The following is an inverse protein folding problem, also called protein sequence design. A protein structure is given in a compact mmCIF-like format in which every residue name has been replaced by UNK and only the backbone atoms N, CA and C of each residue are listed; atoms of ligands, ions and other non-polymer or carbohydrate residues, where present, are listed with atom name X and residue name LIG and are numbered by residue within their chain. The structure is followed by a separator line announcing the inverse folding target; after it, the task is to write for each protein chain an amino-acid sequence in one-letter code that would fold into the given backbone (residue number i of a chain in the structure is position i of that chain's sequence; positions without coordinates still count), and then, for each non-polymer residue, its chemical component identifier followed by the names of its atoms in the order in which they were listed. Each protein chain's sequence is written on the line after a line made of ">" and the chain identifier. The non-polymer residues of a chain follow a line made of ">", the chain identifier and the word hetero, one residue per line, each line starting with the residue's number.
data_IF_397352761882
#
_entry.id   IF_397352761882
#
_cell.length_a   1.000
_cell.length_b   1.000
_cell.length_c   1.000
_cell.angle_alpha   90.00
_cell.angle_beta   90.00
_cell.angle_gamma   90.00
#
_symmetry.space_group_name_H-M   'P 1'
#
loop_
_entity.id
_entity.type
_entity.pdbx_description
1 polymer ?
#
# COMPACT_ATOMS: atom_id res chain seq x y z
N UNK A 1 -4.16 -26.02 -35.79
CA UNK A 1 -5.23 -26.35 -34.84
C UNK A 1 -4.72 -26.87 -33.62
N UNK A 2 -4.16 -27.97 -33.56
CA UNK A 2 -3.06 -28.79 -32.38
C UNK A 2 -2.50 -27.80 -32.04
N UNK A 3 -1.48 -26.99 -32.69
CA UNK A 3 -0.30 -26.11 -31.85
C UNK A 3 -0.66 -25.14 -30.84
N UNK A 4 -1.92 -24.59 -31.86
CA UNK A 4 -2.30 -23.40 -30.66
C UNK A 4 -3.29 -24.04 -29.62
N UNK A 5 -3.92 -25.38 -29.16
CA UNK A 5 -4.77 -25.55 -28.44
C UNK A 5 -3.57 -26.26 -27.21
N UNK A 6 -2.23 -26.86 -27.73
CA UNK A 6 -1.20 -27.11 -26.98
C UNK A 6 -0.59 -26.02 -26.23
N UNK A 7 -0.51 -24.60 -26.87
CA UNK A 7 0.19 -23.25 -26.42
C UNK A 7 -0.89 -22.45 -25.48
N UNK A 8 -2.35 -22.75 -25.84
CA UNK A 8 -3.45 -21.85 -24.73
C UNK A 8 -3.26 -23.24 -23.55
N UNK A 9 -3.15 -24.53 -24.05
CA UNK A 9 -3.15 -25.18 -22.38
C UNK A 9 -2.37 -24.72 -21.52
N UNK A 10 -0.79 -25.16 -22.46
CA UNK A 10 0.49 -24.48 -21.41
C UNK A 10 0.99 -23.28 -20.39
N UNK A 11 0.00 -22.29 -21.54
CA UNK A 11 -0.26 -20.80 -20.70
C UNK A 11 -1.31 -21.05 -19.62
N UNK A 12 -2.30 -21.45 -20.25
CA UNK A 12 -3.54 -21.94 -18.97
C UNK A 12 -3.10 -22.63 -17.56
N UNK A 13 -1.90 -23.53 -17.72
CA UNK A 13 -1.43 -24.46 -16.76
C UNK A 13 -0.67 -23.60 -16.15
N UNK A 14 0.29 -22.63 -16.61
CA UNK A 14 1.35 -21.63 -16.08
C UNK A 14 0.37 -20.47 -15.43
N UNK A 15 -0.82 -20.22 -15.24
CA UNK A 15 -1.72 -19.52 -14.75
C UNK A 15 -2.55 -20.01 -13.90
N UNK A 16 -2.25 -21.34 -13.77
CA UNK A 16 -2.73 -22.73 -12.71
C UNK A 16 -4.37 -22.45 -13.12
N UNK A 17 -4.76 -22.19 -14.20
CA UNK A 17 -6.22 -22.19 -14.43
C UNK A 17 -6.25 -23.85 -14.98
N UNK A 18 -6.60 -25.17 -14.22
CA UNK A 18 -6.45 -26.39 -14.40
C UNK A 18 -8.10 -26.92 -15.01
N UNK A 19 -9.13 -26.70 -14.28
CA UNK A 19 -10.70 -26.98 -15.10
C UNK A 19 -10.42 -26.24 -16.40
N UNK A 20 -10.07 -26.95 -17.19
CA UNK A 20 -10.23 -26.28 -18.60
C UNK A 20 -11.94 -26.58 -19.58
N UNK A 21 -12.76 -27.12 -18.96
CA UNK A 21 -13.97 -27.99 -19.34
C UNK A 21 -15.14 -26.72 -18.51
N UNK A 22 -14.62 -25.89 -17.79
CA UNK A 22 -15.80 -25.23 -16.70
C UNK A 22 -15.61 -24.01 -17.84
N UNK A 23 -17.20 -23.40 -17.66
CA UNK A 23 -17.70 -22.35 -18.65
C UNK A 23 -16.97 -21.20 -18.08
N UNK A 24 -16.99 -20.19 -18.52
CA UNK A 24 -16.39 -18.49 -18.36
C UNK A 24 -17.35 -18.25 -17.50
N UNK A 25 -18.45 -18.27 -17.52
CA UNK A 25 -19.51 -17.57 -16.24
C UNK A 25 -19.22 -18.34 -15.86
N UNK A 26 -18.93 -19.68 -14.66
CA UNK A 26 -18.72 -19.59 -13.69
C UNK A 26 -17.03 -19.86 -12.89
N UNK A 27 -16.07 -18.87 -13.81
CA UNK A 27 -14.77 -18.47 -13.18
C UNK A 27 -14.93 -18.07 -12.09
N UNK A 28 -14.10 -17.77 -10.68
CA UNK A 28 -13.82 -16.78 -10.18
C UNK A 28 -13.31 -15.37 -10.81
N UNK A 29 -13.50 -14.37 -10.41
CA UNK A 29 -12.92 -13.23 -10.94
C UNK A 29 -11.63 -13.32 -11.29
N UNK A 30 -10.44 -13.64 -10.24
CA UNK A 30 -9.31 -14.10 -10.46
C UNK A 30 -9.25 -15.34 -11.53
N UNK A 31 -10.03 -16.37 -11.74
CA UNK A 31 -9.32 -16.78 -12.90
C UNK A 31 -9.77 -16.54 -13.84
N UNK A 32 -11.04 -15.58 -13.94
CA UNK A 32 -11.60 -14.80 -15.14
C UNK A 32 -9.79 -13.71 -16.06
N UNK A 33 -9.73 -13.05 -15.18
CA UNK A 33 -8.38 -12.38 -14.85
C UNK A 33 -7.28 -13.41 -15.82
N UNK A 34 -7.11 -14.79 -15.17
CA UNK A 34 -5.76 -15.35 -15.50
C UNK A 34 -6.22 -15.92 -17.09
N UNK A 35 -7.48 -16.23 -17.33
CA UNK A 35 -7.87 -16.70 -18.62
C UNK A 35 -7.78 -15.78 -19.99
N UNK A 36 -8.00 -14.19 -19.33
CA UNK A 36 -8.16 -13.20 -20.25
C UNK A 36 -6.62 -12.69 -20.52
N UNK A 37 -5.42 -12.94 -19.67
CA UNK A 37 -4.66 -12.71 -19.58
C UNK A 37 -3.57 -13.58 -20.76
N UNK A 38 -4.12 -14.83 -20.53
CA UNK A 38 -3.19 -16.15 -21.25
C UNK A 38 -3.92 -15.65 -22.71
N UNK A 39 -5.13 -15.52 -23.17
CA UNK A 39 -5.83 -14.89 -24.24
C UNK A 39 -4.94 -13.85 -25.17
N UNK A 40 -4.57 -12.89 -24.25
CA UNK A 40 -3.92 -11.60 -24.98
C UNK A 40 -1.93 -12.50 -25.03
N UNK A 41 -1.39 -12.84 -23.73
CA UNK A 41 -0.41 -13.95 -24.49
C UNK A 41 -0.36 -14.54 -25.82
N UNK A 42 -1.61 -15.18 -25.96
CA UNK A 42 -1.64 -16.40 -27.31
C UNK A 42 -1.63 -15.74 -28.47
N UNK A 43 -2.09 -14.21 -28.34
CA UNK A 43 -2.10 -13.57 -29.49
C UNK A 43 -0.28 -13.17 -30.41
N UNK A 44 0.48 -13.00 -29.05
CA UNK A 44 1.90 -12.67 -29.70
C UNK A 44 1.30 -11.16 -29.91
N UNK A 45 1.30 -10.22 -29.22
CA UNK A 45 1.38 -9.15 -29.58
C UNK A 45 2.57 -8.10 -30.05
N UNK A 46 2.95 -7.27 -30.59
CA UNK A 46 4.08 -6.69 -30.67
C UNK A 46 4.16 -5.39 -30.13
N UNK A 47 2.50 -4.84 -29.33
CA UNK A 47 2.58 -3.81 -28.97
C UNK A 47 1.37 -4.48 -27.10
N UNK A 48 1.70 -4.22 -26.04
CA UNK A 48 1.02 -4.96 -24.87
C UNK A 48 0.95 -4.25 -24.25
N UNK A 49 -0.63 -3.93 -23.57
CA UNK A 49 -0.86 -2.78 -22.76
C UNK A 49 -1.16 -3.45 -21.27
N UNK A 50 -1.04 -3.77 -20.10
CA UNK A 50 -1.08 -4.32 -18.75
C UNK A 50 -1.84 -3.11 -17.46
N UNK A 51 -3.23 -3.35 -17.30
CA UNK A 51 -3.39 -2.91 -16.34
C UNK A 51 -3.50 -3.45 -14.70
N UNK A 52 -2.25 -3.41 -13.89
CA UNK A 52 -2.62 -4.47 -12.47
C UNK A 52 -2.43 -5.81 -12.92
N UNK A 53 -1.56 -6.43 -13.25
CA UNK A 53 -1.41 -7.96 -14.10
C UNK A 53 -1.54 -8.85 -12.98
N UNK A 54 -0.48 -8.21 -12.12
CA UNK A 54 -0.09 -9.49 -10.85
C UNK A 54 -1.15 -8.60 -9.83
N UNK A 55 -2.39 -8.30 -10.19
CA UNK A 55 -3.44 -8.36 -8.78
C UNK A 55 -4.13 -9.57 -8.79
N UNK A 56 -3.90 -10.04 -7.33
CA UNK A 56 -4.64 -11.34 -7.05
C UNK A 56 -4.16 -12.82 -8.00
N UNK A 57 -2.70 -12.48 -8.57
CA UNK A 57 -1.52 -13.91 -9.05
C UNK A 57 -0.99 -14.44 -7.54
N UNK A 58 -0.80 -15.37 -7.45
CA UNK A 58 0.07 -15.99 -6.65
C UNK A 58 1.59 -15.68 -6.65
N UNK A 59 2.04 -16.01 -6.11
CA UNK A 59 3.74 -15.58 -6.20
C UNK A 59 4.06 -16.30 -7.80
N UNK A 60 4.00 -17.43 -7.15
CA UNK A 60 5.12 -18.64 -8.93
C UNK A 60 4.19 -17.60 -9.96
N UNK A 61 3.24 -17.56 -9.97
CA UNK A 61 2.72 -16.85 -11.29
C UNK A 61 3.19 -15.40 -11.90
N UNK A 62 2.99 -14.90 -10.95
CA UNK A 62 3.76 -13.50 -10.52
C UNK A 62 5.12 -13.58 -11.31
N UNK A 63 6.17 -14.42 -10.69
CA UNK A 63 7.44 -14.78 -11.33
C UNK A 63 7.91 -15.08 -12.31
N UNK A 64 6.99 -16.51 -12.86
CA UNK A 64 6.67 -16.27 -14.23
C UNK A 64 6.40 -15.98 -15.31
N UNK A 65 5.62 -14.87 -14.52
CA UNK A 65 4.30 -13.26 -15.49
C UNK A 65 6.23 -12.35 -15.70
N UNK A 66 7.15 -12.17 -15.06
CA UNK A 66 8.08 -11.51 -14.60
C UNK A 66 9.15 -11.76 -15.61
N UNK A 67 9.00 -13.21 -15.78
CA UNK A 67 10.32 -13.86 -16.41
C UNK A 67 9.84 -13.91 -17.84
N UNK A 68 8.62 -14.11 -18.27
CA UNK A 68 7.97 -14.57 -19.80
C UNK A 68 8.03 -12.93 -20.29
N UNK A 69 7.93 -11.77 -19.37
CA UNK A 69 7.89 -10.88 -20.01
C UNK A 69 9.41 -10.20 -20.37
N UNK A 70 9.84 -10.00 -19.58
CA UNK A 70 11.55 -10.00 -19.49
C UNK A 70 12.20 -10.64 -20.75
N UNK A 71 11.71 -11.83 -20.88
CA UNK A 71 12.28 -12.50 -21.92
C UNK A 71 11.57 -12.12 -23.64
N UNK A 72 10.73 -11.21 -23.67
CA UNK A 72 9.57 -11.17 -24.84
C UNK A 72 10.38 -9.71 -25.41
N UNK A 73 10.66 -9.61 -26.38
CA UNK A 73 10.27 -8.92 -27.82
C UNK A 73 9.70 -7.61 -28.00
N UNK A 74 8.48 -7.52 -27.21
CA UNK A 74 7.32 -7.13 -27.22
C UNK A 74 7.55 -5.46 -26.56
N UNK A 75 6.99 -4.89 -27.27
CA UNK A 75 6.69 -3.34 -26.76
C UNK A 75 5.75 -3.26 -25.37
N UNK A 76 6.26 -3.07 -24.18
CA UNK A 76 4.95 -3.17 -23.02
C UNK A 76 4.77 -2.08 -22.39
N UNK A 77 3.49 -1.39 -22.43
CA UNK A 77 2.96 -0.13 -21.70
C UNK A 77 2.51 -0.79 -20.62
N UNK A 78 2.78 -0.75 -19.00
CA UNK A 78 2.21 -1.28 -18.41
C UNK A 78 1.91 -0.26 -16.87
N UNK A 79 0.79 -0.59 -16.08
CA UNK A 79 0.32 0.22 -15.00
C UNK A 79 0.74 -0.60 -13.69
N UNK A 80 1.34 -0.17 -12.75
CA UNK A 80 1.27 -1.56 -11.76
C UNK A 80 2.09 -0.92 -10.29
N UNK A 81 1.23 -1.31 -9.33
CA UNK A 81 1.93 -1.12 -7.90
C UNK A 81 3.11 -1.99 -7.18
N UNK A 82 3.38 -3.54 -8.36
CA UNK A 82 4.13 -4.00 -8.06
C UNK A 82 5.47 -3.04 -8.26
N UNK A 83 6.41 -3.04 -7.42
CA UNK A 83 7.45 -2.70 -7.28
C UNK A 83 8.63 -3.82 -8.40
N UNK A 84 8.80 -4.98 -7.95
CA UNK A 84 9.74 -5.98 -8.24
C UNK A 84 9.39 -6.17 -9.83
N UNK A 85 7.90 -6.07 -10.29
CA UNK A 85 7.67 -6.35 -11.65
C UNK A 85 8.38 -5.17 -12.48
N UNK A 86 8.38 -3.90 -11.98
CA UNK A 86 8.80 -2.43 -12.43
C UNK A 86 10.62 -2.57 -12.23
N UNK A 87 10.91 -3.00 -11.26
CA UNK A 87 12.72 -3.28 -11.25
C UNK A 87 13.06 -4.18 -12.34
N UNK A 88 12.10 -5.33 -12.52
CA UNK A 88 13.24 -6.33 -13.64
C UNK A 88 12.65 -6.36 -14.97
N UNK A 89 11.02 -5.93 -15.07
CA UNK A 89 10.90 -5.97 -16.42
C UNK A 89 10.52 -4.43 -17.28
N UNK A 90 11.01 -3.08 -16.60
CA UNK A 90 10.76 -1.70 -16.99
C UNK A 90 11.85 -1.39 -17.57
N UNK A 91 12.16 -0.25 -18.20
CA UNK A 91 13.18 0.01 -18.66
C UNK A 91 13.34 1.45 -18.96
N UNK A 92 12.17 2.05 -18.52
CA UNK A 92 11.73 3.42 -18.46
C UNK A 92 10.34 3.56 -17.59
N UNK A 93 10.71 4.20 -16.62
CA UNK A 93 8.95 4.70 -15.92
C UNK A 93 8.91 6.00 -16.29
N UNK A 94 7.28 6.32 -15.93
CA UNK A 94 6.65 7.57 -16.60
C UNK A 94 5.69 7.64 -15.43
N UNK A 95 6.20 8.46 -14.59
CA UNK A 95 5.29 9.56 -13.22
C UNK A 95 4.58 10.46 -13.58
N UNK A 96 2.98 10.22 -13.16
CA UNK A 96 2.22 11.14 -13.16
C UNK A 96 1.79 11.59 -12.29
N UNK A 97 2.18 12.97 -11.77
CA UNK A 97 2.32 13.62 -10.35
C UNK A 97 1.80 15.10 -10.96
N UNK A 98 0.86 15.84 -9.93
CA UNK A 98 0.45 17.66 -9.87
C UNK A 98 0.11 17.84 -11.57
N UNK A 99 -0.87 16.65 -12.45
CA UNK A 99 -1.02 16.84 -14.02
C UNK A 99 0.48 17.20 -14.85
N UNK A 100 1.26 16.52 -14.31
CA UNK A 100 2.57 16.66 -15.21
C UNK A 100 2.85 15.11 -15.43
N UNK A 101 3.21 14.70 -16.57
CA UNK A 101 4.22 13.69 -16.68
C UNK A 101 5.80 13.84 -16.59
N UNK A 102 6.43 12.71 -15.42
CA UNK A 102 7.72 12.85 -15.09
C UNK A 102 8.23 11.56 -15.75
N UNK A 103 9.56 11.24 -17.07
CA UNK A 103 9.84 10.19 -17.21
C UNK A 103 11.81 9.69 -16.89
N UNK A 104 11.31 8.65 -16.61
CA UNK A 104 12.86 8.00 -15.91
C UNK A 104 13.43 7.27 -16.88
N UNK A 105 14.50 7.27 -17.51
CA UNK A 105 15.18 5.84 -18.14
C UNK A 105 15.78 5.12 -17.23
N UNK A 106 14.86 3.93 -17.11
CA UNK A 106 15.85 3.12 -15.86
C UNK A 106 14.68 2.28 -15.08
N UNK A 107 15.37 1.77 -13.98
CA UNK A 107 14.29 0.87 -13.37
C UNK A 107 13.23 1.19 -12.42
N UNK A 108 12.61 0.93 -11.61
CA UNK A 108 12.19 0.82 -10.21
C UNK A 108 13.33 1.86 -9.22
N UNK A 109 14.37 1.41 -9.09
CA UNK A 109 14.96 1.63 -7.77
C UNK A 109 16.10 2.98 -8.59
N UNK A 110 16.48 3.37 -9.92
CA UNK A 110 16.82 4.11 -10.41
C UNK A 110 15.49 5.64 -10.25
N UNK A 111 14.56 5.40 -10.76
CA UNK A 111 13.43 5.88 -10.08
C UNK A 111 13.29 6.37 -9.03
N UNK A 112 13.21 5.73 -8.27
CA UNK A 112 13.54 6.29 -6.49
C UNK A 112 14.29 7.18 -6.36
N UNK A 113 15.67 7.04 -6.33
CA UNK A 113 16.77 8.17 -6.56
C UNK A 113 16.73 9.10 -7.01
N UNK A 114 16.07 9.24 -8.30
CA UNK A 114 16.02 10.28 -9.13
C UNK A 114 14.61 10.84 -8.93
N UNK A 115 13.92 10.62 -8.39
CA UNK A 115 12.22 11.19 -7.84
C UNK A 115 13.08 11.81 -6.54
N UNK A 116 13.85 11.18 -5.75
CA UNK A 116 14.28 11.89 -4.15
C UNK A 116 14.75 13.21 -4.57
N UNK A 117 16.09 13.28 -5.88
CA UNK A 117 16.46 14.00 -6.26
C UNK A 117 15.80 15.31 -6.61
N UNK A 118 15.07 15.19 -7.38
CA UNK A 118 14.04 16.08 -8.18
C UNK A 118 13.20 16.94 -6.71
N UNK A 119 12.40 16.00 -5.83
CA UNK A 119 11.88 16.51 -4.50
C UNK A 119 12.82 17.30 -3.64
N UNK A 120 14.11 16.93 -3.43
CA UNK A 120 14.98 17.75 -2.90
C UNK A 120 15.20 18.98 -3.20
N UNK A 121 15.00 19.17 -4.84
CA UNK A 121 15.77 20.18 -5.47
C UNK A 121 14.28 21.34 -5.77
N UNK A 122 13.22 20.84 -5.80
CA UNK A 122 11.79 21.35 -5.62
C UNK A 122 11.61 22.13 -4.11
N UNK A 123 11.87 21.48 -2.78
CA UNK A 123 11.89 21.83 -1.54
C UNK A 123 12.80 23.15 -1.53
N UNK A 124 14.20 22.46 -1.92
CA UNK A 124 15.39 23.75 -2.09
C UNK A 124 14.51 24.98 -2.60
N UNK A 125 13.89 24.88 -3.63
CA UNK A 125 13.52 26.33 -4.95
C UNK A 125 12.47 26.68 -3.86
N UNK A 126 11.59 26.08 -3.25
CA UNK A 126 10.38 26.51 -2.53
C UNK A 126 10.53 27.23 -1.19
N UNK A 127 11.78 27.09 -0.76
CA UNK A 127 12.32 27.58 0.83
C UNK A 127 12.63 28.72 0.18
N UNK A 128 14.04 28.62 -0.69
CA UNK A 128 14.27 30.21 -1.27
C UNK A 128 13.08 31.22 -2.14
N UNK A 129 11.97 30.46 -2.41
CA UNK A 129 11.19 31.32 -3.05
C UNK A 129 10.02 31.99 -1.75
N UNK A 130 10.03 31.03 -0.88
CA UNK A 130 9.24 31.68 0.47
C UNK A 130 9.96 32.68 1.06
N UNK A 131 11.63 32.80 0.96
CA UNK A 131 12.42 33.39 1.48
C UNK A 131 12.23 35.30 0.84
N UNK A 132 12.12 34.98 -0.42
CA UNK A 132 11.80 35.87 -1.40
C UNK A 132 10.83 36.30 -1.17
N UNK A 133 9.41 35.37 -1.05
CA UNK A 133 8.23 36.02 -0.67
C UNK A 133 7.98 37.14 0.19
N UNK A 134 8.62 35.88 1.18
CA UNK A 134 8.85 37.13 2.88
C UNK A 134 9.33 38.57 2.62
N UNK A 135 10.64 38.68 1.91
CA UNK A 135 10.91 40.04 1.53
C UNK A 135 10.51 40.56 0.87
N UNK A 136 9.70 40.59 -0.22
CA UNK A 136 8.77 41.10 -0.98
C UNK A 136 7.86 41.78 -0.60
N UNK A 137 6.76 40.59 0.62
CA UNK A 137 5.72 41.42 1.48
C UNK A 137 6.49 42.38 2.37
N UNK A 138 7.43 42.35 3.04
CA UNK A 138 8.19 43.37 3.79
C UNK A 138 7.98 44.65 2.89
N UNK A 139 8.40 44.49 1.73
CA UNK A 139 8.65 45.79 1.23
C UNK A 139 7.45 46.17 0.65
N UNK A 140 6.58 45.16 0.29
CA UNK A 140 5.14 45.81 -0.77
C UNK A 140 4.15 46.51 0.59
N UNK A 141 4.12 45.93 1.87
CA UNK A 141 3.77 46.63 3.46
C UNK A 141 3.97 47.93 3.45
N UNK A 142 5.37 48.26 3.10
CA UNK A 142 5.96 49.50 3.71
C UNK A 142 5.25 51.09 2.46
N UNK A 143 4.33 50.25 1.87
CA UNK A 143 3.31 50.78 0.59
C UNK A 143 4.37 51.86 -0.17
N UNK A 144 5.63 51.42 -1.24
CA UNK A 144 6.32 52.27 -2.07
C UNK A 144 5.67 53.06 -2.94
N UNK A 145 5.85 54.65 -2.58
CA UNK A 145 5.32 55.16 -3.96
C UNK A 145 5.87 54.87 -5.37
N UNK A 146 5.09 54.80 -6.27
CA UNK A 146 4.80 53.87 -7.65
C UNK A 146 5.07 55.11 -8.24
N UNK A 147 6.92 55.73 -8.26
CA UNK A 147 7.23 56.72 -8.84
C UNK A 147 8.41 55.69 -10.23
N UNK A 148 7.91 55.12 -11.05
CA UNK A 148 8.78 54.45 -11.90
C UNK A 148 8.26 53.33 -12.44
N UNK A 149 8.73 52.58 -13.56
CA UNK A 149 8.29 51.17 -14.30
C UNK A 149 9.11 50.07 -13.20
N UNK A 150 10.39 50.31 -12.40
CA UNK A 150 10.73 49.27 -11.49
C UNK A 150 10.27 48.89 -10.58
N UNK A 151 9.07 49.35 -10.01
CA UNK A 151 8.24 49.24 -8.90
C UNK A 151 7.22 48.75 -9.07
N UNK A 152 6.63 48.88 -10.23
CA UNK A 152 5.47 48.25 -11.44
C UNK A 152 5.69 46.52 -11.55
N UNK A 153 6.72 46.66 -11.87
CA UNK A 153 7.50 45.18 -12.99
C UNK A 153 7.61 44.44 -10.97
N UNK A 154 8.75 44.78 -10.19
CA UNK A 154 8.23 44.30 -8.76
C UNK A 154 6.80 43.47 -7.95
N UNK A 155 5.87 44.55 -8.18
CA UNK A 155 4.77 44.01 -8.15
C UNK A 155 4.14 42.67 -8.70
N UNK A 156 4.46 42.98 -9.99
CA UNK A 156 4.08 41.96 -10.64
C UNK A 156 4.71 41.12 -11.04
N UNK A 157 5.85 40.80 -10.79
CA UNK A 157 7.18 39.65 -9.99
C UNK A 157 6.31 38.92 -8.35
N UNK A 158 6.04 39.79 -7.42
CA UNK A 158 5.50 39.73 -6.55
C UNK A 158 4.07 38.59 -6.35
N UNK A 159 3.11 38.82 -7.63
CA UNK A 159 2.01 38.13 -7.62
C UNK A 159 2.69 36.88 -8.37
N UNK A 160 3.71 36.98 -9.39
CA UNK A 160 3.61 35.55 -10.10
C UNK A 160 4.45 34.84 -9.24
N UNK A 161 5.11 35.28 -7.99
CA UNK A 161 5.87 34.39 -6.71
C UNK A 161 4.60 33.99 -6.23
N UNK A 162 4.10 34.67 -5.43
CA UNK A 162 2.54 34.29 -5.04
C UNK A 162 1.48 32.77 -5.48
N UNK A 163 1.22 33.38 -6.83
CA UNK A 163 0.81 32.61 -7.56
C UNK A 163 1.47 31.01 -7.68
N UNK A 164 2.79 31.45 -8.08
CA UNK A 164 3.25 30.03 -8.06
C UNK A 164 3.77 29.51 -6.73
N UNK A 165 3.61 30.06 -5.28
CA UNK A 165 3.41 29.37 -4.10
C UNK A 165 2.44 28.98 -3.93
N UNK A 166 0.99 29.09 -4.23
CA UNK A 166 -0.52 28.92 -4.16
C UNK A 166 -0.45 27.34 -4.84
N UNK A 167 0.05 26.99 -6.31
CA UNK A 167 -0.45 25.61 -6.50
C UNK A 167 0.68 24.61 -6.45
N UNK A 168 1.94 25.20 -5.24
CA UNK A 168 2.63 23.75 -5.02
C UNK A 168 2.12 23.38 -3.25
N UNK A 169 2.26 21.97 -3.47
CA UNK A 169 1.89 21.11 -2.73
C UNK A 169 2.94 20.95 -1.50
N UNK A 170 2.37 21.27 -0.25
CA UNK A 170 3.29 21.00 1.10
C UNK A 170 3.49 19.64 1.51
N UNK A 171 4.33 19.01 1.15
CA UNK A 171 5.44 17.91 1.24
C UNK A 171 6.00 17.54 1.94
N UNK A 172 5.43 18.12 3.65
CA UNK A 172 6.61 17.87 4.92
C UNK A 172 6.72 16.64 5.20
N UNK A 173 8.44 16.28 4.17
CA UNK A 173 8.63 15.16 5.57
C UNK A 173 8.63 15.26 6.63
N UNK A 174 7.74 15.08 7.73
CA UNK A 174 7.75 15.41 9.08
C UNK A 174 7.66 13.45 9.44
N UNK A 175 8.46 12.73 9.85
CA UNK A 175 8.76 11.61 10.20
C UNK A 175 7.15 11.15 11.10
N UNK A 176 7.05 9.80 10.81
CA UNK A 176 5.71 9.47 11.68
C UNK A 176 5.70 8.85 12.96
N UNK A 177 6.29 9.60 13.88
CA UNK A 177 6.96 8.64 15.05
C UNK A 177 5.41 9.01 16.04
N UNK A 178 4.19 8.03 15.82
CA UNK A 178 3.73 8.05 16.50
C UNK A 178 3.09 7.15 17.95
N UNK A 179 3.40 7.85 19.07
CA UNK A 179 3.01 6.90 19.98
C UNK A 179 2.22 5.74 20.03
N UNK A 180 2.44 4.05 19.59
CA UNK A 180 1.73 3.12 19.94
C UNK A 180 1.10 3.07 21.63
N UNK A 181 0.32 2.90 21.76
CA UNK A 181 -0.80 2.63 23.46
C UNK A 181 0.29 1.39 23.87
N UNK A 182 0.56 1.17 25.22
CA UNK A 182 0.84 0.26 25.87
C UNK A 182 0.48 -1.22 25.59
N UNK A 183 1.44 -2.19 25.16
CA UNK A 183 1.76 -3.14 25.14
C UNK A 183 2.06 -4.11 26.50
N UNK A 184 1.16 -5.25 26.77
CA UNK A 184 1.42 -5.80 28.11
C UNK A 184 2.59 -7.24 27.62
N UNK A 185 3.00 -8.22 28.63
CA UNK A 185 3.81 -9.39 28.25
C UNK A 185 3.33 -10.26 26.95
N UNK A 186 1.82 -10.39 27.59
CA UNK A 186 0.88 -11.75 26.85
C UNK A 186 0.39 -10.52 25.33
N UNK A 187 0.75 -11.35 24.29
CA UNK A 187 0.41 -10.78 22.97
C UNK A 187 -1.19 -11.87 22.66
N UNK A 188 -0.81 -12.98 22.00
CA UNK A 188 -1.12 -14.22 21.92
C UNK A 188 -0.48 -15.17 22.00
N UNK A 189 -1.11 -16.32 22.52
CA UNK A 189 -0.89 -17.38 23.06
C UNK A 189 -1.46 -18.33 22.32
N UNK A 190 -1.35 -19.09 21.75
CA UNK A 190 -2.09 -20.30 20.86
C UNK A 190 -1.51 -21.15 21.00
N UNK A 191 -2.60 -22.20 21.37
CA UNK A 191 -1.84 -23.54 21.71
C UNK A 191 -3.55 -24.69 21.21
N UNK A 192 -2.80 -25.98 20.11
CA UNK A 192 -2.93 -26.97 19.67
C UNK A 192 -4.08 -26.93 18.35
N UNK A 193 -3.92 -24.97 17.86
CA UNK A 193 -5.13 -24.76 17.14
C UNK A 193 -5.47 -25.82 15.75
N UNK A 194 -6.57 -26.15 15.73
CA UNK A 194 -7.18 -26.49 14.46
C UNK A 194 -8.22 -26.09 14.00
N UNK A 195 -8.58 -26.01 12.57
CA UNK A 195 -9.68 -25.42 12.25
C UNK A 195 -9.58 -25.94 10.39
N UNK A 196 -10.83 -26.55 10.07
CA UNK A 196 -11.41 -27.24 8.51
C UNK A 196 -12.62 -26.47 8.61
N UNK A 197 -13.39 -26.51 6.89
CA UNK A 197 -14.48 -26.35 6.43
C UNK A 197 -14.42 -27.25 5.53
N UNK A 198 -15.49 -28.27 5.95
CA UNK A 198 -15.78 -29.88 5.23
C UNK A 198 -14.33 -30.20 5.08
N UNK A 199 -14.08 -30.81 3.92
CA UNK A 199 -13.13 -31.45 3.74
C UNK A 199 -11.82 -31.00 3.56
N UNK A 200 -11.93 -29.33 3.92
CA UNK A 200 -10.68 -28.80 3.45
C UNK A 200 -9.67 -27.99 4.95
N UNK A 201 -8.69 -29.03 5.39
CA UNK A 201 -7.79 -28.22 6.23
C UNK A 201 -7.44 -27.25 6.21
N UNK A 202 -7.45 -26.20 7.16
CA UNK A 202 -7.06 -25.10 7.31
C UNK A 202 -5.73 -24.87 8.02
N UNK A 203 -5.77 -25.59 9.33
CA UNK A 203 -4.94 -25.64 10.68
C UNK A 203 -4.95 -26.64 11.08
N UNK A 204 -3.84 -27.35 11.19
CA UNK A 204 -3.74 -28.83 12.17
C UNK A 204 -2.84 -28.36 12.90
N UNK A 205 -3.11 -28.85 14.21
CA UNK A 205 -2.48 -28.80 15.72
C UNK A 205 -1.33 -27.54 15.96
N UNK A 206 -1.80 -26.25 15.72
CA UNK A 206 -0.80 -25.24 15.31
C UNK A 206 -0.77 -24.47 16.70
N UNK A 207 0.76 -24.28 17.09
CA UNK A 207 0.90 -23.86 18.33
C UNK A 207 2.09 -22.51 17.95
N UNK A 208 1.51 -21.29 18.76
CA UNK A 208 2.47 -19.99 18.25
C UNK A 208 2.21 -19.15 19.68
N UNK A 209 3.41 -18.65 20.12
CA UNK A 209 3.83 -17.42 20.74
C UNK A 209 4.07 -16.35 20.37
N UNK A 210 3.47 -15.56 20.14
CA UNK A 210 3.45 -13.90 19.84
C UNK A 210 4.36 -13.27 20.83
N UNK A 211 5.44 -12.94 20.52
CA UNK A 211 6.74 -12.32 21.08
C UNK A 211 6.48 -10.21 21.20
N UNK A 212 6.39 -9.76 21.88
CA UNK A 212 6.35 -8.16 21.82
C UNK A 212 6.97 -7.54 20.90
N UNK A 213 6.70 -6.31 20.27
CA UNK A 213 7.26 -5.84 18.95
C UNK A 213 7.72 -6.91 17.85
N UNK A 214 7.26 -7.45 17.47
CA UNK A 214 7.40 -8.70 16.70
C UNK A 214 6.56 -8.36 15.38
N UNK A 215 7.34 -8.54 14.02
CA UNK A 215 6.42 -8.10 12.66
C UNK A 215 6.59 -9.21 12.17
N UNK A 216 5.42 -9.60 11.63
CA UNK A 216 5.90 -11.31 11.34
C UNK A 216 4.89 -10.99 9.99
N UNK A 217 5.36 -11.73 9.01
CA UNK A 217 4.66 -12.05 7.61
C UNK A 217 3.88 -13.48 7.69
N UNK A 218 2.73 -13.38 6.70
CA UNK A 218 2.07 -14.81 6.45
C UNK A 218 2.01 -14.46 4.72
N UNK A 219 2.66 -15.59 4.76
CA UNK A 219 2.71 -16.15 3.04
C UNK A 219 2.43 -17.58 2.78
N UNK A 220 2.14 -17.80 1.70
CA UNK A 220 1.23 -18.94 0.89
C UNK A 220 0.23 -18.83 0.12
N UNK A 221 -0.32 -19.72 -0.94
CA UNK A 221 -1.44 -19.49 -1.71
C UNK A 221 -2.09 -19.25 -1.92
N UNK A 222 -3.34 -18.57 -2.70
CA UNK A 222 -4.48 -18.31 -2.42
C UNK A 222 -5.51 -19.28 -1.83
N UNK A 223 -6.14 -18.81 -0.98
CA UNK A 223 -7.08 -20.09 -0.26
C UNK A 223 -6.63 -20.70 0.69
N UNK A 224 -5.44 -20.48 1.02
CA UNK A 224 -5.11 -21.47 1.86
C UNK A 224 -5.25 -21.64 3.15
N UNK A 225 -5.99 -20.38 3.60
CA UNK A 225 -6.62 -20.01 5.27
C UNK A 225 -5.78 -19.11 5.38
N UNK A 226 -4.90 -18.13 5.07
CA UNK A 226 -3.95 -16.73 5.68
C UNK A 226 -5.36 -15.52 6.32
N UNK A 227 -6.19 -15.19 5.76
CA UNK A 227 -7.35 -14.71 5.92
C UNK A 227 -8.33 -15.04 7.53
N UNK A 228 -8.13 -16.50 6.82
CA UNK A 228 -9.05 -17.39 8.42
C UNK A 228 -8.30 -17.85 9.44
N UNK A 229 -7.04 -17.73 9.30
CA UNK A 229 -6.13 -17.43 10.58
C UNK A 229 -5.99 -16.36 11.39
N UNK A 230 -6.37 -15.01 10.37
CA UNK A 230 -6.41 -13.49 11.12
C UNK A 230 -7.68 -13.83 11.78
N UNK A 231 -8.67 -14.09 11.20
CA UNK A 231 -10.10 -13.95 11.52
C UNK A 231 -10.39 -15.13 12.83
N UNK A 232 -9.59 -16.31 13.12
CA UNK A 232 -9.21 -16.94 14.74
C UNK A 232 -8.62 -16.38 15.43
N UNK A 233 -7.64 -15.66 15.33
CA UNK A 233 -6.95 -14.21 16.00
C UNK A 233 -8.07 -13.31 16.51
N UNK A 234 -8.86 -12.82 15.61
CA UNK A 234 -9.82 -11.58 16.06
C UNK A 234 -10.87 -12.03 16.50
N UNK A 235 -11.13 -13.33 17.06
CA UNK A 235 -12.41 -14.15 17.14
C UNK A 235 -13.58 -13.67 16.42
N UNK A 236 -13.63 -13.56 14.67
CA UNK A 236 -14.62 -13.73 14.10
C UNK A 236 -14.80 -15.12 13.79
N UNK A 237 -14.02 -15.82 13.73
CA UNK A 237 -13.99 -17.36 13.40
C UNK A 237 -13.72 -18.55 14.86
N UNK A 238 -14.48 -18.95 14.93
CA UNK A 238 -13.96 -19.86 16.23
C UNK A 238 -13.28 -21.05 15.91
N UNK A 239 -12.13 -21.70 16.20
CA UNK A 239 -11.38 -22.96 16.02
C UNK A 239 -12.27 -23.70 16.27
N UNK A 240 -11.78 -25.12 15.69
CA UNK A 240 -12.53 -26.32 16.17
C UNK A 240 -11.93 -27.04 17.22
N UNK A 241 -10.73 -26.95 17.81
CA UNK A 241 -9.91 -27.14 18.52
C UNK A 241 -8.85 -26.60 18.78
N UNK A 242 -8.49 -25.97 19.94
CA UNK A 242 -6.98 -25.71 20.90
C UNK A 242 -7.64 -24.12 21.26
N UNK A 243 -6.67 -23.72 21.89
CA UNK A 243 -7.03 -22.14 22.36
C UNK A 243 -6.05 -21.06 21.95
N UNK A 244 -6.61 -19.65 21.88
CA UNK A 244 -6.52 -18.97 21.46
C UNK A 244 -6.29 -17.97 22.71
N UNK A 245 -5.53 -17.26 23.30
CA UNK A 245 -4.97 -16.50 24.47
C UNK A 245 -4.94 -15.24 24.02
N UNK A 246 -5.96 -14.35 24.06
CA UNK A 246 -5.35 -13.21 23.75
C UNK A 246 -4.70 -12.32 25.40
N UNK A 247 -3.45 -11.20 25.42
CA UNK A 247 -3.58 -10.30 25.99
C UNK A 247 -4.86 -9.35 26.15
N UNK A 248 -4.86 -8.73 27.44
CA UNK A 248 -5.82 -7.95 28.08
C UNK A 248 -5.63 -6.59 27.80
N UNK A 249 -4.36 -6.12 27.42
CA UNK A 249 -3.92 -4.74 26.74
C UNK A 249 -4.04 -4.65 25.41
N UNK A 250 -4.29 -5.71 24.43
CA UNK A 250 -4.44 -5.68 22.98
C UNK A 250 -5.46 -4.50 22.50
N UNK A 251 -4.93 -3.51 21.50
CA UNK A 251 -5.55 -2.80 21.11
C UNK A 251 -5.26 -3.27 19.28
N UNK A 252 -6.25 -4.19 19.05
CA UNK A 252 -5.68 -3.97 17.08
C UNK A 252 -7.07 -3.33 16.22
N UNK A 253 -5.61 -2.96 15.58
CA UNK A 253 -6.09 -2.34 14.17
C UNK A 253 -6.21 -3.43 12.95
N UNK A 254 -7.29 -3.60 12.46
CA UNK A 254 -7.24 -4.62 11.44
C UNK A 254 -7.55 -4.05 10.09
N UNK A 255 -7.04 -3.85 9.16
CA UNK A 255 -7.01 -3.65 7.82
C UNK A 255 -7.39 -4.79 6.93
N UNK A 256 -9.01 -5.00 6.70
CA UNK A 256 -9.36 -5.85 5.90
C UNK A 256 -9.19 -5.73 4.41
N UNK A 257 -8.85 -6.84 3.68
CA UNK A 257 -9.49 -6.91 1.99
C UNK A 257 -10.69 -6.09 1.72
N UNK A 258 -12.17 -6.36 2.27
CA UNK A 258 -13.31 -5.91 1.94
C UNK A 258 -13.58 -4.34 2.44
N UNK A 259 -12.60 -3.74 3.04
CA UNK A 259 -12.55 -2.58 3.60
C UNK A 259 -13.95 -2.03 4.31
N UNK A 260 -14.18 -1.07 4.85
CA UNK A 260 -15.27 0.06 5.59
C UNK A 260 -16.10 0.83 4.77
N UNK A 261 -16.94 0.63 5.00
CA UNK A 261 -18.13 1.57 4.05
C UNK A 261 -18.28 2.73 5.13
N UNK A 262 -18.23 3.95 4.14
CA UNK A 262 -18.46 5.36 5.16
C UNK A 262 -19.64 5.90 4.67
N UNK A 263 -20.36 6.41 5.36
CA UNK A 263 -21.12 7.57 4.65
C UNK A 263 -21.00 8.40 4.10
N UNK A 264 -21.66 8.16 2.81
CA UNK A 264 -21.37 9.36 1.37
C UNK A 264 -21.49 11.13 1.52
N UNK A 265 -22.33 10.96 2.23
CA UNK A 265 -22.89 12.43 2.94
C UNK A 265 -21.40 13.30 4.31
N UNK A 266 -20.72 12.22 4.84
CA UNK A 266 -19.64 12.60 5.66
C UNK A 266 -18.41 12.88 4.70
N UNK A 267 -18.16 14.26 5.58
CA UNK A 267 -16.38 14.95 5.07
C UNK A 267 -15.35 14.25 5.38
N UNK A 268 -14.29 13.76 4.85
CA UNK A 268 -13.17 13.07 4.98
C UNK A 268 -12.48 13.36 6.37
N UNK A 269 -12.20 14.40 6.36
CA UNK A 269 -11.84 15.24 7.99
C UNK A 269 -12.93 14.52 9.00
N UNK A 270 -14.14 14.59 9.02
CA UNK A 270 -15.35 14.59 10.20
C UNK A 270 -14.95 13.02 10.27
N UNK A 271 -15.03 11.65 9.22
CA UNK A 271 -14.11 10.28 9.68
C UNK A 271 -13.62 10.29 10.68
N UNK A 272 -11.95 10.61 10.34
CA UNK A 272 -11.21 10.64 11.48
C UNK A 272 -11.05 11.67 11.95
N UNK A 273 -11.95 12.75 12.71
CA UNK A 273 -11.73 13.72 13.93
C UNK A 273 -13.11 12.79 14.53
N UNK A 274 -13.59 12.05 14.28
CA UNK A 274 -14.83 11.15 14.99
C UNK A 274 -13.82 9.98 15.45
N UNK A 275 -13.07 9.98 15.07
CA UNK A 275 -12.30 8.81 15.66
C UNK A 275 -11.19 9.16 17.23
N UNK A 276 -10.75 10.20 17.10
CA UNK A 276 -9.51 11.17 17.31
C UNK A 276 -9.52 12.44 16.83
N UNK A 277 -9.41 13.42 17.43
CA UNK A 277 -9.32 14.72 17.35
C UNK A 277 -7.09 15.31 17.09
N UNK A 278 -6.58 13.97 17.76
CA UNK A 278 -5.33 14.31 17.53
C UNK A 278 -4.57 12.82 17.78
N UNK A 279 -3.79 12.75 17.31
CA UNK A 279 -2.33 11.38 17.81
C UNK A 279 -1.40 11.94 18.37
N UNK A 280 -0.61 11.41 19.18
CA UNK A 280 0.29 11.74 20.13
C UNK A 280 1.54 10.62 20.17
N UNK A 281 2.67 12.09 19.57
CA UNK A 281 3.92 11.33 18.84
C UNK A 281 4.76 10.82 19.97
N UNK A 282 6.03 10.11 19.50
CA UNK A 282 6.74 9.51 20.89
C UNK A 282 7.18 10.49 21.51
N UNK A 283 7.89 11.75 21.06
CA UNK A 283 8.12 13.21 21.42
C UNK A 283 6.90 13.94 22.48
N UNK A 284 5.86 13.16 22.32
CA UNK A 284 4.72 13.65 23.50
C UNK A 284 4.10 15.10 22.65
N UNK A 285 4.52 15.11 21.38
CA UNK A 285 3.76 16.24 20.61
C UNK A 285 2.46 15.92 19.80
N UNK A 286 1.53 16.55 19.95
CA UNK A 286 0.25 15.92 19.19
C UNK A 286 0.47 16.52 17.55
N UNK A 287 -0.18 15.64 16.71
CA UNK A 287 -0.17 16.03 15.62
C UNK A 287 -2.09 15.87 15.47
N UNK A 288 -3.18 17.09 14.88
CA UNK A 288 -4.13 16.50 14.66
C UNK A 288 -4.01 15.89 13.29
N UNK A 289 -5.47 15.57 13.26
CA UNK A 289 -6.38 14.69 12.58
C UNK A 289 -6.17 15.08 11.17
N UNK A 290 -6.09 16.49 11.04
CA UNK A 290 -5.93 17.25 9.64
C UNK A 290 -4.54 16.90 9.12
N UNK A 291 -3.30 17.16 10.06
CA UNK A 291 -2.22 17.17 9.30
C UNK A 291 -1.45 15.36 9.37
N UNK A 292 -1.99 14.84 10.38
CA UNK A 292 -2.11 13.02 10.18
C UNK A 292 -2.84 12.95 8.71
N UNK A 293 -4.04 13.28 7.77
CA UNK A 293 -3.97 13.08 7.10
C UNK A 293 -3.34 13.79 5.41
N UNK A 294 -2.78 14.66 5.85
CA UNK A 294 -2.00 15.50 5.19
C UNK A 294 -0.97 14.36 5.05
N UNK A 295 -0.14 13.66 6.18
CA UNK A 295 0.91 12.71 5.22
C UNK A 295 0.41 11.55 5.14
N UNK A 296 -1.01 11.02 4.73
CA UNK A 296 -1.17 10.43 3.86
C UNK A 296 -1.78 11.06 2.92
N UNK A 297 -1.55 11.97 2.34
CA UNK A 297 -1.54 12.75 0.91
C UNK A 297 -2.88 13.21 0.59
N UNK A 298 -3.99 12.95 2.02
CA UNK A 298 -4.90 13.99 1.55
C UNK A 298 -4.75 15.52 1.46
N UNK A 299 -4.49 16.10 0.74
CA UNK A 299 -4.96 17.79 0.71
C UNK A 299 -5.88 18.22 1.30
N UNK A 300 -5.91 19.65 1.92
CA UNK A 300 -6.16 20.67 2.76
C UNK A 300 -7.51 20.87 1.93
N UNK A 301 -7.91 20.55 0.46
CA UNK A 301 -9.34 20.58 -0.28
C UNK A 301 -9.85 19.58 -0.60
N UNK A 302 -9.12 18.17 -0.56
CA UNK A 302 -10.13 16.29 -0.32
C UNK A 302 -10.35 16.31 1.30
N UNK A 303 -9.38 16.77 2.19
CA UNK A 303 -9.76 16.35 3.65
C UNK A 303 -11.39 17.17 3.62
N UNK A 304 -11.75 18.46 3.10
CA UNK A 304 -12.93 19.08 3.00
C UNK A 304 -13.64 18.60 2.28
N UNK A 305 -14.03 17.81 1.52
CA UNK A 305 -14.73 17.11 0.41
C UNK A 305 -15.41 16.03 1.15
N UNK A 306 -16.59 15.81 0.53
CA UNK A 306 -17.45 14.41 0.55
C UNK A 306 -16.72 12.94 0.08
N UNK A 307 -16.38 12.42 1.19
CA UNK A 307 -16.32 10.87 0.85
C UNK A 307 -16.95 10.36 -0.62
N UNK A 308 -17.87 10.43 -0.83
CA UNK A 308 -18.80 10.09 -2.29
C UNK A 308 -17.95 10.41 -3.11
N UNK A 309 -16.86 11.66 -3.24
CA UNK A 309 -16.33 12.21 -4.51
C UNK A 309 -14.55 11.38 -4.27
N UNK A 310 -14.50 10.43 -2.99
CA UNK A 310 -13.09 10.21 -3.48
C UNK A 310 -13.09 8.94 -4.16
N UNK A 311 -11.95 8.19 -5.22
CA UNK A 311 -11.92 7.54 -6.08
C UNK A 311 -11.53 6.34 -4.78
N UNK A 312 -11.54 5.18 -5.59
CA UNK A 312 -11.37 3.73 -4.70
C UNK A 312 -10.15 3.98 -3.75
N UNK A 313 -9.25 4.47 -4.51
CA UNK A 313 -8.02 4.11 -3.91
C UNK A 313 -7.90 5.04 -2.61
N UNK A 314 -8.10 6.56 -2.97
CA UNK A 314 -8.21 7.42 -1.63
C UNK A 314 -9.27 6.72 -1.05
N UNK A 315 -10.35 6.01 -0.89
CA UNK A 315 -10.94 5.32 0.45
C UNK A 315 -10.70 4.51 0.85
N UNK A 316 -9.65 3.68 0.33
CA UNK A 316 -8.61 2.55 0.79
C UNK A 316 -7.84 3.31 1.74
N UNK A 317 -7.14 4.37 1.13
CA UNK A 317 -6.14 5.48 1.98
C UNK A 317 -6.90 6.24 3.25
N UNK A 318 -8.43 5.95 3.08
CA UNK A 318 -8.89 6.91 4.20
C UNK A 318 -8.83 5.66 5.37
N UNK A 319 -9.75 4.68 5.12
CA UNK A 319 -9.89 3.71 5.42
C UNK A 319 -8.60 2.99 6.70
N UNK A 320 -7.49 3.16 5.68
CA UNK A 320 -6.10 3.19 6.55
C UNK A 320 -5.82 3.69 7.67
N UNK A 321 -5.83 5.39 6.97
CA UNK A 321 -6.05 6.44 8.24
C UNK A 321 -7.11 6.34 9.55
N UNK A 322 -8.50 5.79 9.44
CA UNK A 322 -9.24 5.26 10.51
C UNK A 322 -8.54 4.45 11.22
N UNK A 323 -7.94 3.01 11.00
CA UNK A 323 -7.81 2.34 11.88
C UNK A 323 -6.22 2.92 12.56
N UNK A 324 -5.33 3.39 11.89
CA UNK A 324 -4.70 3.78 12.52
C UNK A 324 -4.58 4.71 13.31
N UNK A 325 -5.16 6.14 13.27
CA UNK A 325 -5.85 7.38 14.43
C UNK A 325 -6.44 6.55 15.78
N UNK A 326 -6.88 5.18 15.69
CA UNK A 326 -7.16 4.59 17.00
C UNK A 326 -6.19 4.16 17.82
N UNK A 327 -4.95 4.33 17.34
CA UNK A 327 -3.51 4.46 18.23
C UNK A 327 -3.42 2.94 18.46
N UNK A 328 -3.69 1.95 17.63
CA UNK A 328 -3.48 0.21 17.91
C UNK A 328 -2.14 0.00 18.77
N UNK A 329 -1.85 -1.22 18.98
CA UNK A 329 -0.26 -1.35 19.95
C UNK A 329 -0.18 -3.26 18.72
N UNK A 330 -1.46 -3.38 18.21
CA UNK A 330 -1.63 -4.64 17.85
C UNK A 330 -2.08 -4.04 15.90
N UNK A 331 -1.46 -4.44 14.74
CA UNK A 331 -1.80 -4.40 13.61
C UNK A 331 -2.10 -5.17 12.76
N UNK A 332 -2.84 -5.93 12.11
CA UNK A 332 -3.29 -6.97 11.49
C UNK A 332 -3.49 -5.76 9.81
N UNK A 333 -2.51 -6.51 8.88
CA UNK A 333 -2.67 -6.34 7.44
C UNK A 333 -2.94 -6.75 6.51
N UNK A 334 -4.32 -7.05 6.18
CA UNK A 334 -4.94 -8.28 4.94
C UNK A 334 -4.99 -7.67 3.46
N UNK A 335 -3.76 -8.08 2.97
CA UNK A 335 -3.04 -7.52 1.26
C UNK A 335 -3.49 -5.85 0.90
N UNK A 336 -3.06 -5.07 2.09
CA UNK A 336 -2.49 -3.65 1.82
C UNK A 336 -2.13 -3.42 0.28
N UNK A 337 -1.61 -4.57 -0.24
CA UNK A 337 -0.70 -3.39 -1.45
C UNK A 337 -1.58 -3.53 -2.62
N UNK A 338 -2.78 -4.92 -2.63
CA UNK A 338 -3.66 -4.63 -3.50
C UNK A 338 -4.30 -3.48 -4.03
N UNK A 339 -4.43 -2.42 -3.18
CA UNK A 339 -5.44 -1.42 -2.50
C UNK A 339 -5.06 -0.17 -2.66
N UNK A 340 -3.46 -0.42 -2.46
CA UNK A 340 -2.88 1.22 -1.93
C UNK A 340 -2.02 1.64 -2.90
N UNK A 341 -1.91 2.80 -3.52
CA UNK A 341 -0.77 3.03 -4.53
C UNK A 341 0.55 3.12 -3.23
N UNK A 342 1.56 2.85 -4.77
CA UNK A 342 3.18 2.92 -4.45
C UNK A 342 3.78 4.18 -3.05
N UNK A 343 2.61 5.11 -3.36
CA UNK A 343 2.99 6.27 -2.29
C UNK A 343 2.58 6.04 -0.76
N UNK A 344 1.09 5.98 -0.85
CA UNK A 344 0.75 5.75 0.30
C UNK A 344 1.15 4.82 0.66
N UNK A 345 1.82 3.11 0.61
CA UNK A 345 2.31 2.27 0.77
C UNK A 345 3.73 2.51 1.26
N UNK A 346 4.41 3.62 0.64
CA UNK A 346 5.99 4.02 1.32
C UNK A 346 5.70 4.81 2.67
N UNK A 347 4.55 5.53 2.67
CA UNK A 347 4.02 6.12 3.85
C UNK A 347 4.03 5.06 5.04
N UNK A 348 2.67 4.02 5.06
CA UNK A 348 2.32 2.97 5.62
C UNK A 348 3.93 2.45 6.14
N UNK A 349 4.79 1.93 5.22
CA UNK A 349 6.55 1.35 5.71
C UNK A 349 7.16 2.42 6.52
N UNK A 350 7.14 3.17 6.59
CA UNK A 350 7.48 4.74 7.20
C UNK A 350 6.65 4.11 8.72
N UNK A 351 5.66 4.74 8.52
CA UNK A 351 5.07 4.56 9.92
C UNK A 351 5.11 2.77 10.88
N UNK A 352 5.48 1.63 9.95
CA UNK A 352 5.43 0.54 10.53
C UNK A 352 6.85 0.35 11.23
N UNK A 353 7.75 1.42 10.25
CA UNK A 353 9.65 0.94 10.77
C UNK A 353 9.48 1.75 12.51
N UNK A 354 8.81 3.04 12.22
CA UNK A 354 8.42 3.42 13.41
C UNK A 354 7.70 3.12 14.29
N UNK A 355 7.07 1.92 14.15
CA UNK A 355 5.83 1.32 15.03
C UNK A 355 5.99 0.58 16.44
N UNK A 356 6.00 1.14 17.50
CA UNK A 356 6.21 0.30 18.67
C UNK A 356 5.41 -0.69 19.09
N UNK A 357 4.83 -1.40 18.17
CA UNK A 357 3.54 -2.68 18.65
C UNK A 357 3.92 -3.95 17.70
N UNK A 358 3.53 -4.39 17.90
CA UNK A 358 3.04 -6.05 16.82
C UNK A 358 2.16 -5.78 15.97
N UNK A 359 3.14 -6.22 14.53
CA UNK A 359 2.16 -6.02 13.01
C UNK A 359 2.30 -7.91 12.48
N UNK A 360 1.28 -8.20 12.35
CA UNK A 360 1.13 -9.08 11.31
C UNK A 360 0.70 -8.62 9.93
N UNK A 361 1.04 -9.09 8.91
CA UNK A 361 1.06 -8.46 7.31
C UNK A 361 0.86 -9.76 6.52
N UNK A 362 -0.24 -9.52 5.78
CA UNK A 362 -0.58 -10.79 4.72
C UNK A 362 0.26 -9.76 3.61
N UNK A 363 0.75 -10.68 2.85
CA UNK A 363 0.79 -9.60 1.33
C UNK A 363 1.78 -10.53 0.16
N UNK A 364 1.40 -10.50 -0.85
CA UNK A 364 2.03 -11.01 -2.32
C UNK A 364 3.08 -10.29 -2.44
N UNK A 365 3.48 -9.09 -2.05
CA UNK A 365 4.21 -7.98 -2.49
C UNK A 365 5.57 -8.87 -1.58
N UNK A 366 6.62 -8.88 -2.29
CA UNK A 366 7.98 -8.97 -1.83
C UNK A 366 8.66 -8.15 -1.14
N UNK A 367 8.75 -6.81 -2.24
CA UNK A 367 9.34 -5.84 -1.33
C UNK A 367 8.67 -4.84 0.40
N UNK A 368 7.39 -4.84 0.34
CA UNK A 368 6.50 -4.99 1.55
C UNK A 368 6.96 -5.63 2.13
N UNK A 369 7.12 -6.96 2.25
CA UNK A 369 7.61 -8.26 3.44
C UNK A 369 8.97 -7.87 3.57
N UNK A 370 9.68 -8.00 2.45
CA UNK A 370 11.34 -7.61 3.32
C UNK A 370 11.39 -6.67 3.70
N UNK A 371 10.38 -5.67 3.99
CA UNK A 371 11.10 -4.12 4.32
C UNK A 371 10.33 -4.38 5.82
N UNK A 372 9.42 -4.64 5.99
CA UNK A 372 8.13 -4.84 7.00
C UNK A 372 8.52 -6.16 7.94
N UNK A 373 8.61 -7.18 7.35
CA UNK A 373 8.65 -8.69 8.24
C UNK A 373 10.14 -8.92 8.55
N UNK A 374 10.19 -9.29 9.91
CA UNK A 374 11.27 -9.89 10.72
C UNK A 374 11.54 -11.34 10.47
N UNK A 375 10.29 -12.32 10.41
CA UNK A 375 9.99 -13.32 10.27
C UNK A 375 9.09 -13.69 9.65
N UNK A 376 9.05 -14.74 8.78
CA UNK A 376 7.50 -15.43 7.85
C UNK A 376 6.91 -16.58 9.04
N UNK A 377 5.78 -16.93 8.88
CA UNK A 377 4.92 -17.39 8.53
C UNK A 377 4.45 -18.43 7.43
N UNK A 378 4.46 -19.32 6.80
CA UNK A 378 4.40 -20.20 5.10
C UNK A 378 3.25 -21.17 5.39
N UNK A 379 2.05 -20.63 4.91
CA UNK A 379 1.22 -21.98 5.07
C UNK A 379 1.11 -22.56 3.52
N UNK A 380 1.73 -23.59 3.53
CA UNK A 380 1.71 -25.10 2.55
C UNK A 380 0.74 -25.67 2.19
N UNK A 381 -0.74 -25.20 2.84
CA UNK A 381 -1.52 -26.26 2.47
C UNK A 381 -1.96 -26.96 3.90
N UNK A 382 -3.14 -28.05 2.90
CA UNK A 382 -3.40 -29.17 4.44
C UNK A 382 -3.09 -28.73 5.59
N UNK A 383 -3.36 -27.90 6.14
CA UNK A 383 -3.07 -26.96 7.46
C UNK A 383 -1.29 -26.75 7.90
N UNK A 384 -0.99 -27.42 7.04
CA UNK A 384 0.63 -27.37 7.53
C UNK A 384 1.30 -25.84 7.39
N UNK A 385 1.32 -25.21 8.19
CA UNK A 385 2.25 -24.04 8.84
C UNK A 385 3.67 -24.43 9.27
N UNK A 386 4.27 -24.04 8.50
CA UNK A 386 6.02 -23.83 8.64
C UNK A 386 6.14 -22.01 9.44
N UNK A 387 7.30 -22.06 10.35
CA UNK A 387 7.85 -20.48 10.76
C UNK A 387 9.21 -20.84 10.36
N UNK A 388 9.56 -19.49 9.29
CA UNK A 388 10.95 -19.33 9.03
C UNK A 388 11.75 -18.44 9.52
N UNK A 389 12.70 -18.23 10.41
CA UNK A 389 13.36 -16.78 11.28
C UNK A 389 13.90 -16.21 10.55
N UNK A 390 13.50 -15.62 9.30
CA UNK A 390 14.48 -15.13 8.29
C UNK A 390 13.21 -14.39 7.41
N UNK A 391 14.27 -13.05 6.66
CA UNK A 391 13.27 -12.35 5.94
C UNK A 391 12.65 -12.76 4.81
N UNK A 392 12.06 -12.39 3.72
CA UNK A 392 11.75 -12.96 2.31
C UNK A 392 12.34 -13.42 1.47
N UNK A 393 13.47 -12.37 1.52
CA UNK A 393 14.70 -12.90 0.33
C UNK A 393 15.43 -13.72 0.97
N UNK A 394 15.73 -14.31 2.06
CA UNK A 394 16.56 -15.09 2.59
C UNK A 394 15.97 -16.46 2.16
#
# INVERSE_FOLDING_TARGET
>A
MLTIWLKARQLLTKLEVTNLDQPVSELSGGQAKRVALAQVLMSEPDFLILDEPTNHLDVEVTEWLEDYLSASRLTLLMVTHDRYLLDRVCNRIVEIDDFRAYSYSGNYSYYLEKRQERLDAESSQRESDLNLYRRELDWMRRMPCARGGKARYRKESFHQLEERLQHRRDEQNVALDVKASYIGKKIFDIEHLSKAFGDKVILKDFSYIFSRYEKLGIIGENGVGKSTFLKLLLGIEQPDSGVIERGSTLRIGYYSQQGLSFPDDAKVIDVVTAIADHIILDDGRRMSAGQFLQKFLFTPKTQYSYVSKLSGGERRRLYLCTILMQSPNFLILDEPTNDLDIMTLQVLEEYIAQFKGCVIAVSHDRYFMDKIAEHLLVFEGDGLVTNFPSSYSD
#
